data_IF_618919975394
#
_entry.id   IF_618919975394
#
_cell.length_a   1.000
_cell.length_b   1.000
_cell.length_c   1.000
_cell.angle_alpha   90.00
_cell.angle_beta   90.00
_cell.angle_gamma   90.00
#
_symmetry.space_group_name_H-M   'P 1'
#
loop_
_entity.id
_entity.type
_entity.pdbx_description
1 polymer ?
#
# COMPACT_ATOMS: atom_id res chain seq x y z
N UNK A 1 -25.33 44.97 59.98
CA UNK A 1 -25.37 45.84 59.51
C UNK A 1 -24.95 45.89 57.86
N UNK A 2 -25.58 44.33 57.64
CA UNK A 2 -26.85 44.27 56.96
C UNK A 2 -26.46 44.78 55.34
N UNK A 3 -26.01 44.65 54.20
CA UNK A 3 -26.42 44.85 52.64
C UNK A 3 -26.41 43.57 52.25
N UNK A 4 -27.05 42.72 51.89
CA UNK A 4 -28.14 42.64 51.06
C UNK A 4 -27.18 42.66 49.49
N UNK A 5 -27.30 41.03 48.65
CA UNK A 5 -26.94 41.15 47.64
C UNK A 5 -28.56 40.87 47.30
N UNK A 6 -29.08 41.10 46.47
CA UNK A 6 -30.47 40.83 45.58
C UNK A 6 -29.43 40.37 43.83
N UNK A 7 -29.81 39.67 43.11
CA UNK A 7 -30.72 38.98 42.87
C UNK A 7 -31.36 39.10 41.45
N UNK A 8 -30.45 38.39 40.51
CA UNK A 8 -31.17 38.52 38.99
C UNK A 8 -31.73 37.19 38.30
N UNK A 9 -33.35 37.58 38.57
CA UNK A 9 -33.74 37.01 37.64
C UNK A 9 -34.28 38.19 35.97
N UNK A 10 -33.77 36.97 35.50
CA UNK A 10 -35.11 35.74 34.65
C UNK A 10 -34.55 35.94 32.85
N UNK A 11 -34.66 34.67 32.87
CA UNK A 11 -35.52 34.53 31.50
C UNK A 11 -35.89 32.62 31.30
N UNK A 12 -36.70 32.31 31.67
CA UNK A 12 -37.72 31.09 31.61
C UNK A 12 -37.30 31.06 29.94
N UNK A 13 -36.86 29.81 29.22
CA UNK A 13 -37.53 29.02 28.97
C UNK A 13 -37.15 28.04 28.09
N UNK A 14 -37.74 27.02 28.72
CA UNK A 14 -37.96 25.17 28.24
C UNK A 14 -37.04 24.56 27.02
N UNK A 15 -36.79 23.58 27.89
CA UNK A 15 -36.40 22.22 26.85
C UNK A 15 -37.35 21.54 26.69
N UNK A 16 -38.31 21.79 25.25
CA UNK A 16 -39.17 20.64 25.22
C UNK A 16 -38.47 19.62 24.70
N UNK A 17 -38.69 18.65 24.96
CA UNK A 17 -38.80 17.42 24.27
C UNK A 17 -39.61 17.14 23.54
N UNK A 18 -38.78 16.73 21.82
CA UNK A 18 -39.24 16.28 20.97
C UNK A 18 -38.56 16.75 20.00
N UNK A 19 -37.07 15.95 19.51
CA UNK A 19 -36.58 15.75 18.66
C UNK A 19 -36.97 14.70 17.93
N UNK A 20 -37.82 15.94 16.42
CA UNK A 20 -38.22 15.31 15.08
C UNK A 20 -37.08 14.33 14.41
N UNK A 21 -37.34 12.80 14.08
CA UNK A 21 -36.34 12.51 13.10
C UNK A 21 -35.86 12.87 12.11
N UNK A 22 -37.00 14.27 11.60
CA UNK A 22 -36.79 15.10 10.53
C UNK A 22 -35.28 15.85 10.86
N UNK A 23 -35.38 16.36 11.99
CA UNK A 23 -34.42 17.19 13.08
C UNK A 23 -33.18 16.37 12.63
N UNK A 24 -33.14 15.33 13.37
CA UNK A 24 -31.68 14.86 13.50
C UNK A 24 -30.88 14.45 12.04
N UNK A 25 -32.06 14.30 11.08
CA UNK A 25 -31.66 13.94 10.06
C UNK A 25 -30.84 15.58 9.25
N UNK A 26 -32.06 16.70 9.24
CA UNK A 26 -31.78 17.72 8.86
C UNK A 26 -30.09 17.80 9.52
N UNK A 27 -30.04 17.92 10.82
CA UNK A 27 -28.58 18.17 11.76
C UNK A 27 -27.72 17.04 10.96
N UNK A 28 -28.08 15.99 10.59
CA UNK A 28 -26.97 15.21 10.27
C UNK A 28 -26.61 15.43 8.87
N UNK A 29 -27.71 16.12 7.79
CA UNK A 29 -27.55 16.96 6.49
C UNK A 29 -26.67 17.87 6.52
N UNK A 30 -26.80 18.72 7.36
CA UNK A 30 -26.14 20.41 7.75
C UNK A 30 -24.74 20.26 8.09
N UNK A 31 -24.48 18.91 9.25
CA UNK A 31 -23.16 18.69 10.21
C UNK A 31 -22.36 17.75 8.67
N UNK A 32 -23.28 17.10 7.94
CA UNK A 32 -22.28 16.38 6.38
C UNK A 32 -21.75 17.12 5.68
N UNK A 33 -22.80 18.28 5.42
CA UNK A 33 -22.11 19.36 3.97
C UNK A 33 -20.97 20.52 5.16
N UNK A 34 -21.46 21.04 6.50
CA UNK A 34 -20.69 21.50 6.63
C UNK A 34 -19.00 21.23 7.13
N UNK A 35 -19.01 19.73 7.15
CA UNK A 35 -17.79 18.94 7.44
C UNK A 35 -16.85 18.78 5.88
N UNK A 36 -18.22 18.14 4.88
CA UNK A 36 -17.36 18.14 3.29
C UNK A 36 -16.75 19.23 2.85
N UNK A 37 -17.57 20.47 3.00
CA UNK A 37 -16.62 21.86 2.58
C UNK A 37 -15.14 22.01 3.51
N UNK A 38 -15.33 21.36 4.75
CA UNK A 38 -14.12 21.69 4.85
C UNK A 38 -13.15 20.50 5.18
N UNK A 39 -13.93 19.40 4.56
CA UNK A 39 -12.88 18.20 4.16
C UNK A 39 -12.41 18.46 2.19
N UNK A 40 -12.98 19.24 1.96
CA UNK A 40 -12.63 20.16 0.58
C UNK A 40 -11.36 20.30 0.91
N UNK A 41 -11.29 21.71 2.03
CA UNK A 41 -10.26 22.29 2.13
C UNK A 41 -9.45 21.78 2.84
N UNK A 42 -9.43 21.10 3.49
CA UNK A 42 -8.75 19.76 4.63
C UNK A 42 -8.25 19.02 3.54
N UNK A 43 -8.94 18.77 2.33
CA UNK A 43 -8.27 17.95 1.34
C UNK A 43 -7.18 18.45 0.28
N UNK A 44 -7.52 20.18 0.25
CA UNK A 44 -6.61 20.95 -0.45
C UNK A 44 -5.15 21.19 0.05
N UNK A 45 -5.63 21.11 1.74
CA UNK A 45 -4.35 21.16 2.69
C UNK A 45 -3.26 19.83 3.01
N UNK A 46 -4.10 18.78 2.18
CA UNK A 46 -4.03 17.16 2.77
C UNK A 46 -2.76 17.30 2.19
N UNK A 47 -1.39 16.92 3.03
CA UNK A 47 -0.04 16.93 2.51
C UNK A 47 -0.43 15.48 1.63
N UNK A 48 -0.05 15.55 0.20
CA UNK A 48 0.24 14.75 -0.60
C UNK A 48 1.42 14.13 0.21
N UNK A 49 1.86 12.99 0.72
CA UNK A 49 3.14 12.58 0.69
C UNK A 49 3.90 12.48 -0.52
N UNK A 50 4.99 13.52 -0.93
CA UNK A 50 5.98 13.62 -2.09
C UNK A 50 6.06 11.90 -1.63
N UNK A 51 5.77 11.25 -3.19
CA UNK A 51 6.15 10.13 -3.29
C UNK A 51 7.34 9.77 -3.07
N UNK A 52 7.97 8.40 -2.25
CA UNK A 52 8.78 8.36 -2.13
C UNK A 52 10.31 8.88 -3.19
N UNK A 53 11.06 9.56 -2.78
CA UNK A 53 12.04 9.20 -4.21
C UNK A 53 12.55 8.20 -4.39
N UNK A 54 12.01 7.50 -5.49
CA UNK A 54 12.10 6.00 -6.18
C UNK A 54 14.02 6.06 -6.16
N UNK A 55 14.51 5.16 -5.55
CA UNK A 55 16.23 5.12 -5.76
C UNK A 55 16.50 4.25 -6.76
N UNK A 56 17.53 4.60 -7.28
CA UNK A 56 18.21 3.77 -8.27
C UNK A 56 19.37 3.14 -7.72
N UNK A 57 19.34 1.24 -8.28
CA UNK A 57 20.53 1.30 -7.91
C UNK A 57 21.66 0.97 -8.84
N UNK A 58 22.52 0.92 -9.73
CA UNK A 58 23.76 0.52 -10.07
C UNK A 58 24.60 -0.47 -10.40
N UNK A 59 24.22 -1.58 -11.32
CA UNK A 59 24.25 -2.76 -11.60
C UNK A 59 25.91 -3.20 -12.56
N UNK A 60 26.34 -3.21 -12.03
CA UNK A 60 27.91 -3.86 -13.27
C UNK A 60 27.49 -5.76 -13.16
N UNK A 61 27.07 -5.54 -14.96
CA UNK A 61 27.11 -7.18 -14.77
C UNK A 61 28.39 -7.28 -15.90
N UNK A 62 29.00 -8.91 -15.63
CA UNK A 62 30.00 -8.87 -15.87
C UNK A 62 29.63 -10.64 -16.67
N UNK A 63 30.45 -10.70 -17.27
CA UNK A 63 30.95 -12.31 -18.26
C UNK A 63 31.72 -12.72 -18.70
N UNK A 64 32.24 -13.42 -18.79
CA UNK A 64 33.88 -14.10 -19.04
C UNK A 64 32.67 -14.95 -20.45
N UNK A 65 33.48 -14.50 -21.52
CA UNK A 65 33.10 -15.26 -22.92
C UNK A 65 34.43 -14.60 -23.54
N UNK A 66 34.44 -15.40 -24.40
CA UNK A 66 35.99 -15.18 -25.35
C UNK A 66 35.20 -15.28 -26.58
N UNK A 67 35.21 -14.02 -27.32
CA UNK A 67 34.23 -13.76 -28.58
C UNK A 67 35.74 -13.64 -29.51
N UNK A 68 35.09 -13.99 -30.78
CA UNK A 68 36.37 -13.24 -31.82
C UNK A 68 35.96 -11.59 -32.34
N UNK A 69 36.63 -11.49 -33.61
CA UNK A 69 36.97 -10.54 -34.31
C UNK A 69 35.56 -10.26 -34.87
N UNK A 70 34.61 -9.51 -34.63
CA UNK A 70 33.14 -8.61 -35.62
C UNK A 70 32.24 -9.45 -34.57
N UNK A 71 32.38 -10.47 -33.53
CA UNK A 71 31.32 -10.27 -32.39
C UNK A 71 31.37 -9.61 -31.29
N UNK A 72 30.01 -9.25 -30.75
CA UNK A 72 29.45 -8.24 -29.68
C UNK A 72 28.60 -9.07 -28.72
N UNK A 73 29.18 -8.92 -27.84
CA UNK A 73 27.93 -9.31 -26.66
C UNK A 73 26.75 -8.35 -26.04
N UNK A 74 26.00 -8.47 -25.93
CA UNK A 74 24.44 -7.55 -25.63
C UNK A 74 23.76 -8.50 -24.32
N UNK A 75 23.18 -7.54 -23.45
CA UNK A 75 22.40 -8.11 -22.19
C UNK A 75 20.85 -7.99 -22.50
N UNK A 76 20.03 -8.32 -22.61
CA UNK A 76 18.36 -8.88 -22.92
C UNK A 76 17.79 -9.06 -21.55
N UNK A 77 16.69 -8.58 -21.30
CA UNK A 77 16.04 -8.92 -20.11
C UNK A 77 14.12 -8.90 -20.41
N UNK A 78 13.91 -8.78 -18.80
CA UNK A 78 12.54 -7.98 -18.70
C UNK A 78 12.04 -6.88 -18.11
N UNK A 79 12.99 -6.31 -17.89
CA UNK A 79 13.44 -4.69 -17.15
C UNK A 79 13.08 -3.39 -19.00
N UNK A 80 12.62 -2.80 -18.56
CA UNK A 80 12.39 -1.57 -19.95
C UNK A 80 13.88 -1.26 -20.03
N UNK A 81 15.06 -1.24 -18.99
CA UNK A 81 15.95 -0.76 -18.86
C UNK A 81 17.12 -1.70 -19.51
N UNK A 82 16.90 -3.01 -19.80
CA UNK A 82 17.38 -4.02 -20.44
C UNK A 82 16.79 -4.51 -21.95
N UNK A 83 15.73 -3.71 -22.22
CA UNK A 83 14.86 -4.06 -23.80
C UNK A 83 13.72 -4.95 -23.41
N UNK A 84 13.46 -5.00 -22.26
CA UNK A 84 11.84 -5.69 -22.32
C UNK A 84 12.10 -7.57 -23.29
N UNK A 85 13.50 -8.01 -23.35
CA UNK A 85 13.46 -9.11 -24.18
C UNK A 85 13.49 -8.95 -26.23
N UNK A 86 13.12 -7.25 -26.12
CA UNK A 86 13.51 -6.64 -27.69
C UNK A 86 15.17 -6.60 -27.83
N UNK A 87 15.58 -7.38 -28.90
CA UNK A 87 16.97 -7.89 -29.09
C UNK A 87 17.41 -6.11 -30.11
N UNK A 88 17.05 -5.62 -30.52
CA UNK A 88 17.32 -4.17 -30.77
C UNK A 88 17.61 -3.41 -29.68
N UNK A 89 16.87 -3.58 -28.32
CA UNK A 89 16.59 -2.85 -27.52
C UNK A 89 17.81 -3.43 -26.41
N UNK A 90 18.22 -4.83 -26.40
CA UNK A 90 19.47 -4.82 -25.51
C UNK A 90 20.69 -3.85 -25.51
N UNK A 91 21.05 -4.33 -24.30
CA UNK A 91 22.22 -2.91 -23.67
C UNK A 91 23.58 -3.87 -24.29
N UNK A 92 24.65 -2.74 -25.37
CA UNK A 92 25.73 -3.71 -25.43
C UNK A 92 26.67 -3.77 -24.34
N UNK A 93 26.99 -4.64 -24.37
CA UNK A 93 28.65 -4.63 -23.39
C UNK A 93 29.57 -3.84 -23.92
N UNK A 94 30.55 -3.42 -22.80
CA UNK A 94 32.02 -3.24 -23.29
C UNK A 94 32.97 -4.82 -23.28
N UNK A 95 34.04 -4.93 -24.17
CA UNK A 95 34.74 -5.98 -23.53
C UNK A 95 36.30 -5.39 -22.96
N UNK A 96 36.22 -5.94 -21.96
CA UNK A 96 37.91 -5.83 -21.25
C UNK A 96 38.65 -7.08 -21.59
N UNK A 97 39.91 -6.20 -20.73
CA UNK A 97 40.92 -7.52 -20.74
C UNK A 97 40.89 -8.90 -20.33
N UNK A 98 41.02 -9.82 -20.61
CA UNK A 98 40.89 -11.10 -19.59
C UNK A 98 39.58 -11.78 -20.58
N UNK A 99 39.05 -11.55 -21.31
CA UNK A 99 37.92 -11.93 -22.42
C UNK A 99 36.56 -11.75 -21.21
N UNK A 100 36.49 -10.38 -20.52
CA UNK A 100 35.07 -10.15 -19.89
C UNK A 100 34.56 -8.94 -20.51
N UNK A 101 33.46 -9.46 -20.28
CA UNK A 101 32.43 -8.22 -21.20
C UNK A 101 31.49 -7.85 -19.88
N UNK A 102 31.80 -6.29 -19.82
CA UNK A 102 30.57 -5.60 -19.07
C UNK A 102 29.83 -4.62 -19.54
N UNK A 103 28.74 -4.45 -18.60
CA UNK A 103 27.63 -3.32 -19.31
C UNK A 103 27.31 -2.56 -17.62
N UNK A 104 26.96 -1.61 -17.10
CA UNK A 104 26.61 -1.01 -16.54
C UNK A 104 24.85 -0.47 -16.64
N UNK A 105 23.81 -1.00 -15.64
CA UNK A 105 22.64 -0.21 -15.78
C UNK A 105 22.12 -0.12 -14.46
N UNK A 106 21.39 0.87 -15.26
CA UNK A 106 20.48 1.47 -13.12
C UNK A 106 19.30 0.71 -13.29
N UNK A 107 18.50 0.28 -12.03
CA UNK A 107 17.20 -0.03 -12.17
C UNK A 107 16.57 0.62 -10.41
N UNK A 108 15.22 0.64 -10.52
CA UNK A 108 15.07 0.56 -9.04
C UNK A 108 14.89 0.16 -8.28
N UNK A 109 15.20 -0.15 -6.58
CA UNK A 109 15.92 -0.27 -5.75
C UNK A 109 14.76 -1.58 -5.80
N UNK A 110 14.75 -2.21 -5.05
CA UNK A 110 13.62 -3.36 -4.43
C UNK A 110 13.13 -4.15 -6.23
N UNK A 111 13.92 -3.91 -7.10
CA UNK A 111 13.50 -4.68 -8.61
C UNK A 111 13.59 -6.41 -8.39
N UNK A 112 13.27 -6.90 -9.26
CA UNK A 112 13.82 -8.08 -9.58
C UNK A 112 13.37 -8.17 -11.35
N UNK A 113 14.60 -8.48 -11.65
CA UNK A 113 15.18 -8.66 -13.14
C UNK A 113 15.32 -10.05 -13.83
N UNK A 114 14.69 -10.57 -14.69
CA UNK A 114 15.06 -11.52 -15.22
C UNK A 114 16.04 -11.12 -16.82
N UNK A 115 17.48 -11.88 -16.84
CA UNK A 115 17.83 -11.09 -18.00
C UNK A 115 18.99 -12.71 -18.30
N UNK A 116 19.21 -12.67 -19.67
CA UNK A 116 20.36 -12.87 -20.49
C UNK A 116 21.08 -12.48 -21.58
N UNK A 117 22.37 -13.01 -21.37
CA UNK A 117 23.35 -12.61 -22.55
C UNK A 117 23.11 -13.02 -24.06
N UNK A 118 23.39 -11.67 -25.04
CA UNK A 118 23.00 -12.08 -26.58
C UNK A 118 24.71 -12.13 -27.04
N UNK A 119 24.70 -12.88 -28.15
CA UNK A 119 26.19 -13.00 -29.02
C UNK A 119 25.44 -12.35 -30.32
N UNK A 120 26.00 -10.93 -30.67
CA UNK A 120 25.94 -10.61 -31.98
C UNK A 120 27.16 -10.76 -32.80
N UNK A 121 26.73 -11.52 -34.06
CA UNK A 121 27.97 -12.02 -34.87
C UNK A 121 27.09 -11.91 -36.38
N UNK A 122 27.55 -10.40 -36.99
CA UNK A 122 26.82 -9.58 -37.97
C UNK A 122 25.58 -9.74 -38.16
N UNK A 123 24.85 -10.13 -38.81
CA UNK A 123 23.63 -10.05 -38.70
C UNK A 123 22.55 -11.46 -38.70
N UNK A 124 23.32 -11.81 -37.53
CA UNK A 124 23.09 -13.57 -36.45
C UNK A 124 22.86 -12.77 -34.71
N UNK A 125 21.45 -12.74 -34.68
CA UNK A 125 21.41 -13.01 -32.91
C UNK A 125 21.31 -14.26 -32.36
N UNK A 126 22.17 -14.60 -31.22
CA UNK A 126 22.14 -16.09 -30.77
C UNK A 126 22.07 -15.65 -28.89
N UNK A 127 20.95 -16.08 -28.52
CA UNK A 127 20.92 -15.95 -27.45
C UNK A 127 21.73 -17.44 -26.51
N UNK A 128 22.03 -16.76 -24.99
CA UNK A 128 22.73 -17.18 -24.43
C UNK A 128 22.08 -19.32 -24.07
N UNK A 129 22.70 -20.30 -23.82
CA UNK A 129 21.52 -21.56 -23.90
C UNK A 129 21.68 -21.62 -22.15
N UNK A 130 20.36 -22.60 -21.93
CA UNK A 130 20.15 -22.71 -20.49
C UNK A 130 19.50 -21.75 -19.92
N UNK A 131 19.08 -21.42 -18.99
CA UNK A 131 17.87 -21.16 -18.19
C UNK A 131 18.05 -19.22 -17.96
N UNK A 132 17.23 -18.18 -17.41
CA UNK A 132 17.71 -16.88 -17.60
C UNK A 132 18.31 -16.68 -16.33
N UNK A 133 19.42 -15.89 -16.44
CA UNK A 133 19.67 -15.00 -15.00
C UNK A 133 18.55 -14.49 -14.11
N UNK A 134 18.41 -14.41 -12.74
CA UNK A 134 18.58 -13.61 -11.89
C UNK A 134 18.51 -12.87 -11.27
N UNK A 135 18.34 -11.08 -10.93
CA UNK A 135 19.27 -9.92 -10.14
C UNK A 135 17.81 -9.20 -9.20
N UNK A 136 18.22 -9.52 -7.83
CA UNK A 136 17.09 -9.35 -7.31
C UNK A 136 17.63 -7.82 -6.14
N UNK A 137 17.25 -6.73 -6.33
CA UNK A 137 18.04 -5.74 -6.26
C UNK A 137 17.43 -5.47 -4.49
N UNK A 138 18.55 -4.87 -3.87
CA UNK A 138 17.63 -4.43 -2.00
C UNK A 138 16.86 -3.77 -2.57
N UNK A 139 16.03 -3.50 -1.09
CA UNK A 139 15.12 -2.58 -0.97
C UNK A 139 15.46 -1.35 -0.86
N UNK A 140 15.09 -0.30 -0.58
CA UNK A 140 15.35 1.23 -0.38
C UNK A 140 15.94 0.93 1.27
N UNK A 141 15.65 0.32 1.90
CA UNK A 141 15.57 0.73 3.46
C UNK A 141 17.55 -0.27 3.69
N UNK A 142 17.51 -1.56 2.53
CA UNK A 142 18.42 -1.85 2.87
C UNK A 142 19.60 -1.41 1.38
N UNK A 143 19.62 -0.50 0.97
CA UNK A 143 20.27 -0.03 -0.31
C UNK A 143 21.65 0.60 0.49
N UNK A 144 22.79 0.64 0.57
CA UNK A 144 24.07 1.30 1.01
C UNK A 144 24.52 2.64 -0.51
N UNK A 145 24.16 4.22 -0.13
CA UNK A 145 24.90 4.91 -1.30
C UNK A 145 26.17 4.78 -1.95
N UNK A 146 26.09 5.18 -2.68
CA UNK A 146 27.14 4.84 -3.79
C UNK A 146 27.87 3.42 -3.74
N UNK A 147 27.09 2.24 -3.54
CA UNK A 147 27.48 1.15 -3.93
C UNK A 147 27.45 0.50 -5.39
N UNK A 148 28.10 0.47 -6.24
CA UNK A 148 28.21 -0.41 -7.04
C UNK A 148 27.78 -1.66 -7.36
N UNK A 149 26.95 -2.47 -7.16
CA UNK A 149 26.34 -4.13 -6.91
C UNK A 149 26.69 -4.65 -8.18
N UNK A 150 27.81 -5.80 -8.11
CA UNK A 150 27.68 -6.65 -9.41
C UNK A 150 27.51 -8.07 -9.87
N UNK A 151 27.26 -8.23 -10.73
CA UNK A 151 26.63 -9.37 -11.14
C UNK A 151 27.62 -10.00 -12.37
N UNK A 152 28.41 -11.01 -11.45
CA UNK A 152 29.44 -11.66 -12.16
C UNK A 152 29.31 -13.50 -12.42
N UNK A 153 28.97 -13.37 -14.22
CA UNK A 153 27.91 -14.64 -14.48
C UNK A 153 29.11 -15.69 -15.38
N UNK A 154 29.09 -16.76 -15.99
CA UNK A 154 29.38 -17.71 -16.47
C UNK A 154 28.54 -17.75 -17.43
N UNK A 155 29.19 -17.71 -19.17
CA UNK A 155 28.51 -18.17 -20.06
C UNK A 155 27.55 -19.35 -20.14
N UNK A 156 28.74 -20.33 -19.44
CA UNK A 156 28.20 -21.37 -19.96
C UNK A 156 26.68 -22.08 -18.45
N UNK A 157 25.99 -20.78 -18.05
CA UNK A 157 25.11 -20.73 -17.11
C UNK A 157 25.03 -21.42 -15.92
N UNK A 158 26.35 -21.56 -15.28
CA UNK A 158 26.82 -22.34 -14.32
C UNK A 158 26.22 -21.09 -12.90
N UNK A 159 26.00 -21.57 -11.84
CA UNK A 159 25.49 -20.26 -10.92
C UNK A 159 27.33 -19.86 -10.21
N UNK A 160 26.94 -18.68 -10.19
CA UNK A 160 28.22 -17.86 -9.35
C UNK A 160 28.54 -17.45 -8.23
N UNK A 161 29.04 -17.45 -7.34
CA UNK A 161 28.47 -16.45 -6.09
C UNK A 161 27.92 -15.45 -6.12
N UNK A 162 28.02 -14.53 -7.28
CA UNK A 162 26.42 -13.46 -7.36
C UNK A 162 25.80 -14.43 -7.73
N UNK A 163 25.01 -14.93 -8.38
CA UNK A 163 23.92 -15.54 -9.18
C UNK A 163 23.24 -16.77 -8.12
N UNK A 164 23.65 -17.07 -6.94
CA UNK A 164 23.20 -17.38 -5.34
C UNK A 164 22.96 -16.57 -5.02
N UNK A 165 24.12 -15.17 -4.60
CA UNK A 165 23.16 -14.76 -3.73
C UNK A 165 22.43 -13.66 -3.74
N UNK A 166 22.06 -13.75 -5.43
CA UNK A 166 20.69 -12.98 -5.45
C UNK A 166 19.63 -13.53 -5.84
N UNK A 167 19.90 -15.17 -5.75
CA UNK A 167 18.79 -16.35 -5.89
C UNK A 167 18.22 -16.07 -4.49
N UNK A 168 19.29 -15.91 -3.40
CA UNK A 168 19.07 -16.35 -2.10
C UNK A 168 17.98 -14.67 -1.66
N UNK A 169 18.36 -13.71 -1.92
CA UNK A 169 17.85 -12.25 -1.70
C UNK A 169 15.97 -12.65 -2.22
N UNK A 170 16.03 -13.12 -3.59
CA UNK A 170 14.70 -13.43 -4.25
C UNK A 170 13.85 -14.33 -3.32
N UNK A 171 14.42 -15.41 -3.10
CA UNK A 171 13.88 -16.45 -1.42
C UNK A 171 13.12 -15.80 -0.83
N UNK A 172 14.53 -15.07 0.09
CA UNK A 172 13.88 -14.06 1.37
C UNK A 172 12.74 -13.05 1.18
N UNK A 173 12.66 -12.33 -0.17
CA UNK A 173 11.74 -11.36 -0.21
C UNK A 173 10.75 -12.22 -0.70
N UNK A 174 10.42 -13.32 -1.20
CA UNK A 174 9.14 -14.36 -1.48
C UNK A 174 9.18 -14.93 -0.06
N UNK A 175 9.25 -15.11 0.86
CA UNK A 175 9.35 -15.70 2.71
C UNK A 175 8.81 -14.53 3.09
N UNK A 176 9.70 -13.47 3.19
CA UNK A 176 9.15 -12.32 3.76
C UNK A 176 7.82 -11.20 3.41
N UNK A 177 7.21 -11.83 2.24
CA UNK A 177 5.85 -11.27 1.84
C UNK A 177 4.74 -12.00 1.64
N UNK A 178 4.94 -13.60 1.90
CA UNK A 178 4.45 -14.40 2.12
C UNK A 178 3.92 -14.91 3.78
N UNK A 179 4.79 -14.05 4.48
CA UNK A 179 4.54 -13.85 6.01
C UNK A 179 3.67 -12.61 6.37
N UNK A 180 4.37 -11.66 5.70
CA UNK A 180 3.42 -10.53 5.91
C UNK A 180 2.06 -10.69 5.43
N UNK A 181 1.79 -11.49 4.23
CA UNK A 181 0.32 -11.51 4.05
C UNK A 181 -0.38 -12.41 4.59
N UNK A 182 0.14 -13.37 5.63
CA UNK A 182 -0.21 -14.44 6.35
C UNK A 182 -0.90 -13.27 7.94
N UNK A 183 -0.26 -12.92 8.11
CA UNK A 183 -0.05 -11.93 9.66
C UNK A 183 -1.28 -10.71 9.05
N UNK A 184 -1.42 -10.27 7.92
CA UNK A 184 -2.35 -9.58 7.59
C UNK A 184 -3.86 -9.86 7.24
N UNK A 185 -4.14 -11.04 6.75
CA UNK A 185 -4.77 -12.01 6.73
C UNK A 185 -5.46 -12.54 8.03
N UNK A 186 -4.49 -12.42 9.33
CA UNK A 186 -4.74 -13.11 10.61
C UNK A 186 -5.48 -11.50 10.85
N UNK A 187 -4.94 -10.58 11.10
CA UNK A 187 -5.25 -9.22 11.51
C UNK A 187 -6.99 -8.81 11.00
N UNK A 188 -6.63 -9.41 9.97
CA UNK A 188 -8.20 -8.72 8.68
C UNK A 188 -9.33 -9.93 9.48
N UNK A 189 -9.23 -11.23 10.07
CA UNK A 189 -9.70 -12.22 10.28
C UNK A 189 -9.96 -11.71 11.85
N UNK A 190 -9.10 -11.25 12.76
CA UNK A 190 -9.75 -10.40 14.07
C UNK A 190 -10.25 -9.77 14.37
N UNK A 191 -10.06 -8.57 13.67
CA UNK A 191 -10.98 -7.44 13.08
C UNK A 191 -12.33 -7.70 12.48
N UNK A 192 -12.33 -8.29 11.96
CA UNK A 192 -13.76 -9.08 11.44
C UNK A 192 -14.54 -9.64 12.47
N UNK A 193 -13.72 -10.65 13.05
CA UNK A 193 -14.24 -11.81 14.58
C UNK A 193 -14.72 -10.30 16.04
N UNK A 194 -13.64 -9.19 16.01
CA UNK A 194 -14.04 -8.40 16.79
C UNK A 194 -15.23 -7.08 16.45
N UNK A 195 -15.10 -7.04 14.95
CA UNK A 195 -16.53 -6.39 14.54
C UNK A 195 -17.76 -6.80 14.43
N UNK A 196 -17.68 -8.48 14.39
CA UNK A 196 -19.00 -8.90 14.70
C UNK A 196 -19.59 -9.34 16.34
N UNK A 197 -18.60 -9.58 17.04
CA UNK A 197 -18.80 -9.53 18.62
C UNK A 197 -19.64 -7.90 18.87
N UNK A 198 -18.66 -7.05 18.58
CA UNK A 198 -19.58 -5.79 18.94
C UNK A 198 -21.03 -5.48 18.60
N UNK A 199 -20.99 -5.79 17.07
CA UNK A 199 -22.52 -5.69 16.76
C UNK A 199 -23.47 -6.73 17.07
N UNK A 200 -22.93 -7.87 17.70
CA UNK A 200 -23.87 -8.50 18.44
C UNK A 200 -24.14 -8.19 19.79
N UNK A 201 -23.46 -8.01 20.72
CA UNK A 201 -23.57 -6.73 21.49
C UNK A 201 -24.57 -5.69 22.11
N UNK A 202 -24.34 -5.05 20.98
CA UNK A 202 -25.06 -3.87 20.59
C UNK A 202 -26.25 -4.03 20.10
N UNK A 203 -27.00 -4.77 19.35
CA UNK A 203 -28.12 -6.01 19.14
C UNK A 203 -29.16 -5.95 20.84
N UNK A 204 -27.74 -7.04 21.59
CA UNK A 204 -28.34 -7.70 22.87
C UNK A 204 -28.98 -6.84 23.96
N UNK A 205 -28.09 -5.40 23.89
CA UNK A 205 -28.43 -4.09 24.58
C UNK A 205 -29.32 -3.62 24.13
N UNK A 206 -29.79 -3.40 22.65
CA UNK A 206 -30.73 -2.42 22.08
C UNK A 206 -32.87 -3.50 22.24
N UNK A 207 -32.14 -5.01 22.55
CA UNK A 207 -33.18 -5.15 22.65
C UNK A 207 -33.79 -5.38 24.91
N UNK A 208 -32.55 -5.54 25.38
CA UNK A 208 -32.54 -5.25 26.59
C UNK A 208 -33.52 -3.82 26.93
N UNK A 209 -32.49 -3.32 26.16
CA UNK A 209 -33.41 -1.37 26.53
C UNK A 209 -35.20 -1.73 26.22
N UNK A 210 -35.42 -1.89 25.09
CA UNK A 210 -36.60 -1.94 24.65
C UNK A 210 -37.78 -3.08 25.16
N UNK A 211 -37.21 -4.08 25.89
CA UNK A 211 -37.84 -5.15 26.80
C UNK A 211 -38.15 -3.66 28.66
N UNK A 212 -37.33 -2.98 28.66
CA UNK A 212 -37.54 -2.21 29.52
C UNK A 212 -38.50 -1.37 29.58
N UNK A 213 -38.04 -0.53 28.38
CA UNK A 213 -38.92 0.20 27.74
C UNK A 213 -41.02 -0.30 27.88
N UNK A 214 -41.29 -1.38 27.25
CA UNK A 214 -42.22 -1.86 27.27
C UNK A 214 -42.90 -2.25 28.99
N UNK A 215 -41.66 -2.68 30.00
CA UNK A 215 -41.94 -3.48 31.32
C UNK A 215 -42.36 -1.81 31.54
N UNK A 216 -41.88 -0.87 31.90
CA UNK A 216 -41.99 0.68 32.40
C UNK A 216 -43.38 1.36 31.75
N UNK A 217 -43.90 1.02 30.34
CA UNK A 217 -45.37 1.15 30.01
C UNK A 217 -46.29 0.42 30.46
N UNK A 218 -46.47 -0.82 30.77
CA UNK A 218 -46.80 -1.86 31.72
C UNK A 218 -47.04 -1.29 32.74
N UNK A 219 -46.25 -0.86 33.88
CA UNK A 219 -46.23 -0.24 35.29
C UNK A 219 -46.79 0.92 35.31
N UNK A 220 -47.52 1.52 34.49
CA UNK A 220 -47.82 3.42 34.09
C UNK A 220 -46.73 4.38 34.67
N UNK A 221 -45.58 4.14 34.53
CA UNK A 221 -44.35 4.85 34.84
C UNK A 221 -43.92 5.54 33.56
N UNK A 222 -44.38 5.37 32.42
CA UNK A 222 -44.26 6.32 31.15
C UNK A 222 -45.72 6.46 30.69
N UNK A 223 -45.52 7.61 29.99
CA UNK A 223 -46.56 8.42 29.26
C UNK A 223 -47.03 7.29 28.11
N UNK A 224 -48.46 7.02 27.89
CA UNK A 224 -48.81 6.18 26.45
C UNK A 224 -48.08 7.34 25.80
N UNK A 225 -48.02 6.80 24.12
CA UNK A 225 -47.52 7.53 23.47
C UNK A 225 -48.85 8.09 22.89
N UNK A 226 -48.95 9.26 23.08
CA UNK A 226 -50.20 10.13 22.40
C UNK A 226 -50.38 9.95 21.40
N UNK A 227 -51.74 9.52 20.59
CA UNK A 227 -52.16 9.65 19.69
C UNK A 227 -52.50 11.14 19.06
N UNK A 228 -52.10 11.78 19.39
CA UNK A 228 -52.14 13.29 19.02
C UNK A 228 -51.19 13.29 18.05
N UNK A 229 -51.48 12.56 16.78
CA UNK A 229 -50.81 13.27 15.49
C UNK A 229 -52.25 13.37 14.56
N UNK A 230 -53.17 14.58 15.25
CA UNK A 230 -54.45 14.94 14.73
C UNK A 230 -54.51 16.64 14.54
N UNK A 231 -53.96 16.72 13.95
CA UNK A 231 -54.56 18.50 13.83
C UNK A 231 -53.20 19.63 14.82
N UNK A 232 -52.14 19.58 14.13
CA UNK A 232 -51.47 20.76 14.32
C UNK A 232 -51.68 21.38 12.92
N UNK A 233 -52.83 22.38 12.98
CA UNK A 233 -52.45 23.66 11.64
C UNK A 233 -51.73 24.33 12.71
N UNK A 234 -50.67 25.14 12.15
CA UNK A 234 -49.93 25.98 11.99
C UNK A 234 -49.22 26.64 13.48
#
# INVERSE_FOLDING_TARGET
MAYQYNGESENDRGLTRTSDLSSVNDWYKSWENQNLEKEEDLSNFAYQPLAPAQQYITIRFQVHYQTYVGQCLKIGGSHAAVGQWDVYRAVPMTWTEGNIWVAEVDFPAGAVVFYKYLLEEGDSLKWQQGANHVLALPTEDHHVPNRVYEASDMWNGQPTASSSAWQELLVRRIEESDTQRKEAEQEAVQSRRMAQAALSELIAAREDAAAAWSLLQEKGWLPEPSDDNRDIDW
#
